data_IF_975422623257
#
_entry.id   IF_975422623257
#
_cell.length_a   1.000
_cell.length_b   1.000
_cell.length_c   1.000
_cell.angle_alpha   90.00
_cell.angle_beta   90.00
_cell.angle_gamma   90.00
#
_symmetry.space_group_name_H-M   'P 1'
#
loop_
_entity.id
_entity.type
_entity.pdbx_description
1 polymer ?
#
# COMPACT_ATOMS: atom_id res chain seq x y z
N UNK A 1 4.51 -40.27 -21.35
CA UNK A 1 3.28 -39.92 -22.14
C UNK A 1 4.27 -38.60 -22.94
N UNK A 2 3.80 -38.39 -24.44
CA UNK A 2 4.60 -37.51 -25.13
C UNK A 2 4.34 -36.05 -24.59
N UNK A 3 5.06 -35.15 -24.65
CA UNK A 3 5.08 -33.69 -24.33
C UNK A 3 4.52 -33.17 -25.17
N UNK A 4 3.60 -32.28 -24.88
CA UNK A 4 2.96 -31.04 -26.16
C UNK A 4 3.89 -30.67 -27.05
N UNK A 5 3.70 -30.22 -28.19
CA UNK A 5 4.70 -29.25 -28.47
C UNK A 5 4.78 -27.64 -27.71
N UNK A 6 5.74 -26.91 -27.20
CA UNK A 6 5.72 -25.65 -27.06
C UNK A 6 4.90 -24.25 -27.67
N UNK A 7 4.14 -24.48 -28.49
CA UNK A 7 3.21 -24.08 -29.38
C UNK A 7 2.02 -23.95 -29.63
N UNK A 8 1.86 -25.22 -28.75
CA UNK A 8 0.13 -25.75 -28.31
C UNK A 8 0.14 -25.63 -26.71
N UNK A 9 0.02 -24.31 -26.73
CA UNK A 9 -0.44 -24.04 -25.31
C UNK A 9 -1.98 -23.63 -24.85
N UNK A 10 -2.39 -24.97 -23.75
CA UNK A 10 -3.84 -24.84 -23.11
C UNK A 10 -4.09 -23.41 -23.15
N UNK A 11 -5.42 -23.28 -23.10
CA UNK A 11 -6.20 -21.99 -22.92
C UNK A 11 -5.84 -20.37 -24.25
N UNK A 12 -6.28 -19.62 -23.38
CA UNK A 12 -5.89 -18.31 -23.82
C UNK A 12 -4.81 -17.54 -22.76
N UNK A 13 -3.85 -16.75 -23.41
CA UNK A 13 -2.76 -15.43 -22.98
C UNK A 13 -3.75 -15.15 -21.90
N UNK A 14 -4.36 -14.62 -21.64
CA UNK A 14 -5.48 -14.34 -20.05
C UNK A 14 -5.28 -15.05 -19.34
N UNK A 15 -5.81 -16.64 -19.42
CA UNK A 15 -5.34 -17.23 -18.23
C UNK A 15 -4.45 -18.11 -17.96
N UNK A 16 -3.34 -17.88 -18.76
CA UNK A 16 -2.11 -18.47 -19.05
C UNK A 16 -1.02 -18.08 -17.87
N UNK A 17 -0.66 -19.11 -16.61
CA UNK A 17 0.46 -18.48 -15.64
C UNK A 17 1.27 -18.96 -15.98
N UNK A 18 2.25 -18.60 -16.43
CA UNK A 18 3.91 -19.00 -16.19
C UNK A 18 4.64 -19.23 -14.94
N UNK A 19 5.08 -20.45 -14.74
CA UNK A 19 5.90 -20.46 -13.55
C UNK A 19 7.10 -21.52 -13.62
N UNK A 20 8.21 -20.00 -13.34
CA UNK A 20 9.18 -19.97 -13.55
C UNK A 20 10.37 -20.68 -12.79
N UNK A 21 11.45 -21.19 -12.89
CA UNK A 21 11.86 -21.53 -11.60
C UNK A 21 13.36 -22.52 -12.24
N UNK A 22 14.09 -23.25 -11.31
CA UNK A 22 15.34 -24.24 -11.27
C UNK A 22 14.56 -25.06 -11.26
N UNK A 23 15.09 -26.53 -12.35
CA UNK A 23 13.84 -27.48 -12.07
C UNK A 23 14.30 -28.88 -11.23
N UNK A 24 15.45 -28.11 -10.44
CA UNK A 24 15.79 -28.97 -9.62
C UNK A 24 15.26 -29.02 -8.53
N UNK A 25 14.58 -27.95 -8.47
CA UNK A 25 13.14 -27.68 -7.24
C UNK A 25 12.05 -28.06 -8.13
N UNK A 26 11.27 -29.08 -9.19
CA UNK A 26 10.36 -29.46 -9.50
C UNK A 26 9.18 -28.97 -8.17
N UNK A 27 9.47 -30.00 -7.43
CA UNK A 27 8.66 -30.26 -6.11
C UNK A 27 7.97 -28.68 -6.16
N UNK A 28 8.68 -27.97 -5.84
CA UNK A 28 7.96 -26.07 -5.19
C UNK A 28 7.14 -25.76 -6.69
N UNK A 29 7.83 -26.20 -7.94
CA UNK A 29 7.10 -25.51 -9.08
C UNK A 29 5.61 -25.85 -9.35
N UNK A 30 5.64 -27.31 -9.02
CA UNK A 30 4.06 -28.29 -8.71
C UNK A 30 3.54 -27.97 -7.75
N UNK A 31 4.34 -27.71 -6.50
CA UNK A 31 3.23 -26.76 -5.47
C UNK A 31 2.50 -25.30 -6.20
N UNK A 32 3.31 -24.52 -6.83
CA UNK A 32 2.86 -23.67 -7.32
C UNK A 32 1.51 -23.65 -8.49
N UNK A 33 1.77 -24.81 -9.32
CA UNK A 33 1.19 -25.15 -10.81
C UNK A 33 -0.46 -25.23 -9.56
N UNK A 34 0.14 -25.97 -8.36
CA UNK A 34 -1.32 -26.56 -8.23
C UNK A 34 -2.09 -25.70 -7.46
N UNK A 35 -1.76 -24.62 -6.80
CA UNK A 35 -2.10 -23.74 -5.95
C UNK A 35 -2.53 -22.35 -6.94
N UNK A 36 -2.09 -22.50 -8.47
CA UNK A 36 -3.08 -21.65 -9.20
C UNK A 36 -4.24 -22.07 -9.81
N UNK A 37 -3.96 -23.56 -9.63
CA UNK A 37 -4.92 -24.15 -10.34
C UNK A 37 -6.17 -24.12 -9.06
N UNK A 38 -5.68 -24.28 -7.86
CA UNK A 38 -6.87 -24.53 -6.77
C UNK A 38 -7.36 -23.38 -6.57
N UNK A 39 -6.83 -21.73 -6.97
CA UNK A 39 -7.42 -20.80 -6.80
C UNK A 39 -8.50 -20.34 -7.70
N UNK A 40 -8.01 -20.94 -9.40
CA UNK A 40 -8.86 -20.82 -10.22
C UNK A 40 -10.57 -21.08 -10.23
N UNK A 41 -11.26 -20.06 -10.71
CA UNK A 41 -12.40 -20.34 -10.33
C UNK A 41 -13.45 -19.81 -11.66
N UNK A 42 -14.56 -20.35 -12.11
CA UNK A 42 -15.60 -20.41 -13.49
C UNK A 42 -15.61 -19.16 -14.18
N UNK A 43 -15.70 -17.82 -12.87
CA UNK A 43 -15.45 -16.13 -13.47
C UNK A 43 -13.79 -16.28 -13.74
N UNK A 44 -12.71 -16.51 -13.61
CA UNK A 44 -11.29 -16.53 -13.67
C UNK A 44 -10.36 -17.93 -13.68
N UNK A 45 -10.60 -18.25 -15.00
CA UNK A 45 -9.77 -19.58 -15.14
C UNK A 45 -8.20 -19.37 -15.35
N UNK A 46 -7.51 -19.74 -14.00
CA UNK A 46 -5.99 -19.97 -14.51
C UNK A 46 -5.54 -21.32 -14.50
N UNK A 47 -4.46 -21.42 -15.68
CA UNK A 47 -3.81 -22.69 -15.87
C UNK A 47 -2.31 -22.08 -15.96
N UNK A 48 -1.64 -22.96 -14.98
CA UNK A 48 -0.53 -22.66 -14.72
C UNK A 48 0.53 -23.72 -16.26
N UNK A 49 1.87 -22.95 -16.38
CA UNK A 49 2.45 -23.16 -17.46
C UNK A 49 3.61 -23.38 -16.90
N UNK A 50 4.09 -24.51 -16.94
CA UNK A 50 5.60 -25.14 -16.08
C UNK A 50 6.60 -25.25 -17.49
N UNK A 51 7.11 -24.50 -18.20
CA UNK A 51 7.68 -24.79 -19.60
C UNK A 51 8.39 -26.44 -19.72
N UNK A 52 8.96 -26.70 -18.73
CA UNK A 52 9.60 -27.98 -18.68
C UNK A 52 8.62 -28.96 -19.32
N UNK A 53 7.15 -29.10 -19.35
CA UNK A 53 6.05 -29.77 -19.79
C UNK A 53 5.68 -29.88 -21.25
N UNK A 54 6.14 -29.18 -21.78
CA UNK A 54 6.16 -28.81 -23.21
C UNK A 54 7.59 -28.80 -23.86
N UNK A 55 8.81 -28.97 -23.38
CA UNK A 55 9.42 -29.40 -23.76
C UNK A 55 9.84 -30.82 -24.67
N UNK A 56 10.02 -30.99 -25.40
CA UNK A 56 9.83 -32.31 -26.08
C UNK A 56 10.74 -33.14 -26.13
N UNK A 57 11.23 -34.13 -26.08
CA UNK A 57 12.49 -35.13 -26.06
C UNK A 57 12.91 -35.02 -27.61
N UNK A 58 14.17 -33.91 -27.72
CA UNK A 58 14.42 -33.76 -29.34
C UNK A 58 14.90 -32.01 -29.17
N UNK A 59 14.21 -31.22 -28.39
CA UNK A 59 14.91 -29.97 -28.45
C UNK A 59 16.27 -30.07 -28.42
N UNK A 60 16.90 -28.74 -28.83
CA UNK A 60 18.70 -29.24 -28.65
C UNK A 60 18.71 -27.95 -27.19
N UNK A 61 18.99 -28.07 -26.72
CA UNK A 61 19.36 -27.22 -25.01
C UNK A 61 19.77 -26.00 -25.66
N UNK A 62 20.66 -25.88 -26.73
CA UNK A 62 20.57 -24.48 -27.22
C UNK A 62 18.99 -23.65 -27.73
N UNK A 63 17.87 -24.22 -27.95
CA UNK A 63 17.04 -23.84 -27.93
C UNK A 63 15.90 -23.57 -27.01
N UNK A 64 16.50 -24.16 -25.39
CA UNK A 64 15.22 -24.38 -24.67
C UNK A 64 15.15 -22.96 -24.46
N UNK A 65 16.09 -21.99 -23.80
CA UNK A 65 15.80 -21.00 -23.45
C UNK A 65 14.73 -19.80 -24.25
N UNK A 66 15.24 -19.82 -25.48
CA UNK A 66 13.80 -19.07 -27.16
C UNK A 66 12.75 -19.72 -26.88
N UNK A 67 12.56 -21.25 -26.44
CA UNK A 67 11.21 -21.89 -25.88
C UNK A 67 10.82 -20.85 -24.68
N UNK A 68 11.32 -21.26 -23.88
CA UNK A 68 10.92 -20.76 -22.40
C UNK A 68 10.56 -18.91 -22.54
N UNK A 69 11.14 -18.00 -23.46
CA UNK A 69 10.61 -16.97 -24.04
C UNK A 69 9.66 -16.51 -24.59
N UNK A 70 9.13 -18.05 -25.46
CA UNK A 70 7.96 -17.46 -26.15
C UNK A 70 7.19 -18.26 -25.49
N UNK A 71 7.33 -19.26 -24.70
CA UNK A 71 5.74 -20.03 -23.67
C UNK A 71 5.68 -18.48 -22.53
N UNK A 72 6.51 -17.91 -22.35
CA UNK A 72 6.73 -16.75 -21.10
C UNK A 72 5.45 -15.99 -22.14
N UNK A 73 6.14 -14.96 -23.56
CA UNK A 73 5.22 -13.87 -24.41
C UNK A 73 3.67 -14.32 -24.30
N UNK A 74 3.34 -15.75 -24.42
CA UNK A 74 2.22 -16.14 -24.09
C UNK A 74 1.63 -16.49 -23.26
N UNK A 75 1.78 -15.79 -21.75
CA UNK A 75 1.50 -15.68 -20.61
C UNK A 75 0.96 -14.75 -20.43
N UNK A 76 -0.10 -14.58 -19.55
CA UNK A 76 -0.54 -13.23 -19.04
C UNK A 76 0.24 -12.75 -17.65
N UNK A 77 0.38 -13.91 -16.62
CA UNK A 77 1.07 -13.64 -15.59
C UNK A 77 2.12 -14.18 -15.85
N UNK A 78 3.36 -14.06 -14.83
CA UNK A 78 4.45 -14.96 -14.38
C UNK A 78 4.99 -15.14 -13.21
N UNK A 79 5.14 -16.33 -12.33
CA UNK A 79 6.07 -16.56 -10.82
C UNK A 79 6.86 -17.14 -11.51
N UNK A 80 8.04 -16.47 -10.33
CA UNK A 80 9.45 -16.78 -10.21
C UNK A 80 9.88 -17.54 -9.21
N UNK A 81 10.01 -18.64 -8.94
CA UNK A 81 10.79 -18.92 -7.95
C UNK A 81 12.03 -18.92 -7.88
N UNK A 82 12.71 -18.13 -7.01
CA UNK A 82 13.94 -18.22 -6.42
C UNK A 82 14.66 -18.78 -5.77
N UNK A 83 14.28 -20.24 -5.42
CA UNK A 83 15.24 -21.07 -4.71
C UNK A 83 16.41 -21.01 -4.24
N UNK A 84 16.69 -20.86 -5.93
CA UNK A 84 18.22 -20.77 -6.61
C UNK A 84 18.53 -19.72 -7.50
N UNK A 85 19.79 -19.53 -8.21
CA UNK A 85 20.03 -18.77 -9.22
C UNK A 85 20.01 -19.25 -10.43
N UNK A 86 19.16 -18.80 -11.45
CA UNK A 86 19.69 -19.75 -12.55
C UNK A 86 19.45 -19.21 -14.00
N UNK A 87 18.64 -19.89 -15.30
CA UNK A 87 18.49 -19.40 -16.01
C UNK A 87 16.88 -18.41 -16.37
N UNK A 88 16.31 -18.27 -15.41
CA UNK A 88 14.88 -17.85 -15.34
C UNK A 88 15.11 -16.05 -14.83
N UNK A 89 16.77 -16.01 -14.51
CA UNK A 89 17.23 -14.50 -14.40
C UNK A 89 16.62 -13.71 -15.75
N UNK A 90 17.17 -14.77 -16.69
CA UNK A 90 16.45 -14.12 -18.20
C UNK A 90 15.01 -13.90 -18.32
N UNK A 91 14.46 -14.66 -18.39
CA UNK A 91 12.77 -15.09 -18.32
C UNK A 91 12.69 -14.10 -17.41
N UNK A 92 13.54 -13.25 -16.07
CA UNK A 92 12.62 -12.16 -15.62
C UNK A 92 13.13 -11.01 -15.97
N UNK A 93 14.15 -10.55 -17.21
CA UNK A 93 14.49 -9.86 -17.28
C UNK A 93 13.68 -9.09 -18.64
N UNK A 94 13.25 -10.56 -19.11
CA UNK A 94 11.88 -10.56 -20.46
C UNK A 94 10.98 -10.69 -20.16
N UNK A 95 10.23 -10.79 -19.12
CA UNK A 95 8.46 -10.73 -18.71
C UNK A 95 8.16 -8.85 -19.01
N UNK A 96 8.43 -7.90 -18.45
CA UNK A 96 8.45 -6.95 -18.51
C UNK A 96 7.93 -6.42 -20.05
N UNK A 97 8.97 -6.33 -21.07
CA UNK A 97 8.71 -5.96 -22.10
C UNK A 97 7.50 -6.68 -22.88
N UNK A 98 7.37 -7.74 -22.62
CA UNK A 98 6.66 -8.65 -23.34
C UNK A 98 5.08 -8.65 -22.06
N UNK A 99 4.65 -7.76 -21.65
CA UNK A 99 3.45 -7.39 -21.25
C UNK A 99 2.69 -8.58 -19.59
N UNK A 100 4.00 -9.41 -19.25
CA UNK A 100 3.60 -9.82 -18.16
C UNK A 100 3.88 -9.79 -17.03
N UNK A 101 2.42 -9.77 -16.03
CA UNK A 101 2.42 -9.52 -14.91
C UNK A 101 3.42 -10.15 -14.35
N UNK A 102 4.50 -9.93 -12.77
CA UNK A 102 5.37 -10.85 -12.65
C UNK A 102 5.72 -10.73 -11.19
N UNK A 103 5.74 -11.98 -10.86
CA UNK A 103 5.58 -12.14 -9.29
C UNK A 103 7.31 -13.09 -9.08
N UNK A 104 8.00 -12.88 -7.77
CA UNK A 104 9.03 -13.36 -7.84
C UNK A 104 9.05 -13.94 -6.06
N UNK A 105 9.03 -14.95 -5.90
CA UNK A 105 8.92 -15.76 -4.96
C UNK A 105 10.42 -16.36 -4.65
N UNK A 106 10.94 -16.75 -3.08
CA UNK A 106 11.85 -17.37 -2.67
C UNK A 106 11.87 -17.75 -1.17
N UNK A 107 12.61 -18.94 -1.08
CA UNK A 107 12.38 -19.38 0.64
C UNK A 107 13.31 -18.34 1.28
N UNK A 108 12.83 -18.59 2.49
CA UNK A 108 13.25 -17.26 3.44
C UNK A 108 13.61 -18.37 4.66
N UNK A 109 15.15 -18.57 4.88
CA UNK A 109 15.82 -19.27 5.95
C UNK A 109 15.76 -19.00 7.46
N UNK A 110 15.84 -17.65 7.41
CA UNK A 110 16.41 -16.65 8.29
C UNK A 110 15.00 -15.27 8.84
N UNK A 111 15.64 -15.02 9.96
CA UNK A 111 14.40 -13.90 10.43
C UNK A 111 14.26 -12.64 9.43
N UNK A 112 15.48 -12.26 8.24
CA UNK A 112 15.50 -11.45 7.30
C UNK A 112 14.86 -12.22 6.20
N UNK A 113 13.04 -12.03 5.59
CA UNK A 113 12.34 -11.96 4.57
C UNK A 113 13.32 -11.40 3.47
N UNK A 114 14.71 -11.52 2.86
CA UNK A 114 15.21 -10.98 1.99
C UNK A 114 15.70 -12.54 1.28
N UNK A 115 15.86 -12.51 -0.14
CA UNK A 115 16.34 -13.56 -0.72
C UNK A 115 17.71 -13.90 -0.06
N UNK A 116 18.73 -15.20 0.40
CA UNK A 116 19.71 -15.37 0.69
C UNK A 116 20.88 -14.94 -0.39
N UNK A 117 20.39 -15.56 -1.79
CA UNK A 117 21.63 -14.89 -2.91
C UNK A 117 20.41 -14.12 -3.97
N UNK A 118 21.32 -13.69 -4.70
CA UNK A 118 21.60 -12.73 -5.33
C UNK A 118 20.42 -11.34 -4.96
N UNK A 119 20.32 -10.99 -4.09
CA UNK A 119 19.38 -9.98 -2.91
C UNK A 119 19.33 -8.38 -3.98
N UNK A 120 20.64 -7.84 -4.52
CA UNK A 120 21.08 -7.01 -5.62
C UNK A 120 20.47 -7.12 -6.93
N UNK A 121 20.56 -8.55 -7.29
CA UNK A 121 19.94 -8.53 -8.46
C UNK A 121 18.23 -8.85 -8.89
N UNK A 122 17.68 -9.52 -8.17
CA UNK A 122 16.20 -9.66 -7.57
C UNK A 122 15.60 -8.31 -7.15
N UNK A 123 16.30 -7.10 -6.50
CA UNK A 123 16.07 -5.43 -6.07
C UNK A 123 15.91 -4.77 -7.67
N UNK A 124 16.80 -5.17 -8.61
CA UNK A 124 17.54 -4.42 -9.36
C UNK A 124 16.05 -4.48 -10.65
N UNK A 125 15.42 -5.62 -10.53
CA UNK A 125 14.38 -6.07 -11.70
C UNK A 125 13.29 -4.87 -11.37
N UNK A 126 12.74 -4.63 -10.25
CA UNK A 126 11.90 -3.42 -10.15
C UNK A 126 10.37 -4.74 -10.11
N UNK A 127 10.40 -5.65 -9.95
CA UNK A 127 9.60 -6.37 -9.98
C UNK A 127 9.17 -7.14 -8.59
N UNK A 128 7.75 -6.82 -8.25
CA UNK A 128 7.52 -7.96 -7.18
C UNK A 128 7.71 -8.90 -6.87
N UNK A 129 8.26 -8.80 -5.17
CA UNK A 129 9.22 -10.29 -4.73
C UNK A 129 9.03 -10.51 -3.28
N UNK A 130 8.59 -11.90 -2.88
CA UNK A 130 8.17 -12.07 -1.56
C UNK A 130 8.88 -13.43 -0.93
N UNK A 131 9.58 -13.13 0.18
CA UNK A 131 9.89 -14.14 0.87
C UNK A 131 8.46 -15.23 1.69
N UNK A 132 9.11 -16.77 1.29
CA UNK A 132 7.78 -17.59 2.46
C UNK A 132 8.82 -18.38 2.98
N UNK A 133 8.18 -18.71 4.14
CA UNK A 133 8.77 -19.98 5.14
C UNK A 133 7.95 -21.12 4.77
N UNK A 134 6.87 -21.09 4.40
CA UNK A 134 5.99 -22.57 4.73
C UNK A 134 4.93 -22.31 3.36
N UNK A 135 4.49 -22.75 2.68
CA UNK A 135 3.66 -23.48 1.51
C UNK A 135 2.48 -22.68 1.70
N UNK A 136 1.81 -22.24 2.89
CA UNK A 136 0.72 -21.79 3.00
C UNK A 136 0.41 -20.42 3.10
N UNK A 137 2.08 -19.62 3.34
CA UNK A 137 2.39 -18.18 2.97
C UNK A 137 2.65 -18.62 1.57
N UNK A 138 3.22 -19.60 1.01
CA UNK A 138 3.47 -19.39 -0.51
C UNK A 138 2.07 -18.86 -1.43
N UNK A 139 1.02 -19.86 -0.88
CA UNK A 139 -0.22 -19.83 -1.62
C UNK A 139 -1.14 -18.53 -1.70
N UNK A 140 -1.11 -18.30 0.04
CA UNK A 140 -1.21 -16.59 -0.17
C UNK A 140 -0.67 -15.59 -0.85
N UNK A 141 0.32 -15.74 -0.83
CA UNK A 141 1.16 -14.47 -2.05
C UNK A 141 0.55 -14.69 -3.78
N UNK A 142 0.86 -16.08 -4.18
CA UNK A 142 0.26 -16.24 -5.08
C UNK A 142 -1.30 -15.75 -5.47
N UNK A 143 -1.49 -16.47 -4.35
CA UNK A 143 -3.25 -15.99 -4.24
C UNK A 143 -3.57 -14.33 -4.99
N UNK A 144 -2.80 -13.12 -3.61
CA UNK A 144 -2.92 -12.27 -4.09
C UNK A 144 -2.69 -11.93 -5.21
N UNK A 145 -0.99 -12.02 -5.40
CA UNK A 145 -0.99 -11.76 -7.08
C UNK A 145 -1.61 -11.98 -7.99
N UNK A 146 -2.76 -13.10 -8.39
CA UNK A 146 -3.40 -13.82 -9.72
C UNK A 146 -4.73 -13.19 -9.16
N UNK A 147 -5.30 -12.63 -7.97
CA UNK A 147 -6.86 -12.33 -7.89
C UNK A 147 -6.93 -10.97 -7.81
N UNK A 148 -5.95 -9.94 -7.10
CA UNK A 148 -6.22 -8.57 -7.23
C UNK A 148 -5.97 -7.65 -8.62
N UNK A 149 -7.65 -7.65 -8.93
CA UNK A 149 -7.89 -7.15 -10.56
C UNK A 149 -6.91 -5.75 -10.47
N UNK A 150 -6.30 -4.98 -9.89
CA UNK A 150 -6.22 -3.37 -9.88
C UNK A 150 -4.89 -3.16 -8.79
N UNK A 151 -4.24 -2.81 -9.39
CA UNK A 151 -2.84 -2.04 -8.56
C UNK A 151 -2.46 -3.01 -7.77
N UNK A 152 -1.12 -3.31 -8.35
CA UNK A 152 0.37 -4.01 -7.80
C UNK A 152 1.28 -3.11 -7.28
N UNK A 153 1.17 -1.70 -8.37
CA UNK A 153 1.79 -0.35 -8.09
C UNK A 153 1.09 0.21 -6.34
N UNK A 154 1.35 -0.12 -5.51
CA UNK A 154 1.31 0.33 -3.82
C UNK A 154 0.45 -0.16 -3.11
N UNK A 155 0.79 -1.19 -2.73
CA UNK A 155 0.52 -2.26 -1.71
C UNK A 155 1.69 -2.27 -0.31
N UNK A 156 1.28 -2.07 0.97
CA UNK A 156 2.11 -2.18 1.35
C UNK A 156 2.25 -4.00 2.11
N UNK A 157 3.56 -4.15 1.77
CA UNK A 157 3.68 -5.64 1.48
C UNK A 157 5.10 -5.93 3.05
N UNK A 158 5.01 -4.96 4.21
CA UNK A 158 6.34 -5.41 4.77
C UNK A 158 6.51 -6.83 5.70
N UNK A 159 7.68 -7.11 5.98
CA UNK A 159 7.90 -8.49 6.12
C UNK A 159 8.28 -9.03 7.08
N UNK A 160 7.08 -9.54 8.01
CA UNK A 160 6.82 -10.35 8.81
C UNK A 160 5.63 -11.04 9.75
N UNK A 161 4.27 -10.66 9.27
CA UNK A 161 3.09 -11.04 9.40
C UNK A 161 2.85 -12.18 8.48
N UNK A 162 2.35 -13.72 9.09
CA UNK A 162 2.15 -14.54 8.56
C UNK A 162 0.87 -14.09 7.75
N UNK A 163 0.90 -14.44 6.21
CA UNK A 163 0.13 -13.91 5.72
C UNK A 163 -1.57 -14.53 5.48
N UNK A 164 -2.44 -13.96 6.28
CA UNK A 164 -3.37 -14.79 6.11
C UNK A 164 -4.97 -13.96 5.07
N UNK A 165 -4.88 -14.64 3.90
CA UNK A 165 -5.44 -13.55 2.80
C UNK A 165 -7.36 -13.43 3.39
N UNK A 166 -7.81 -14.19 4.45
CA UNK A 166 -9.19 -14.11 4.71
C UNK A 166 -8.95 -12.75 5.85
N UNK A 167 -7.91 -13.27 7.15
CA UNK A 167 -7.46 -11.86 7.55
C UNK A 167 -7.54 -10.61 6.93
N UNK A 168 -6.49 -11.08 6.07
CA UNK A 168 -6.40 -9.29 5.52
C UNK A 168 -7.55 -8.40 4.50
N UNK A 169 -8.05 -9.71 4.01
CA UNK A 169 -9.46 -9.09 3.33
C UNK A 169 -10.72 -8.85 4.16
N UNK A 170 -10.85 -9.62 5.08
CA UNK A 170 -11.71 -8.65 6.05
C UNK A 170 -11.52 -7.62 6.90
N UNK A 171 -10.14 -7.70 7.27
CA UNK A 171 -9.74 -6.35 8.10
C UNK A 171 -9.70 -5.54 7.11
N UNK A 172 -9.33 -5.58 5.60
CA UNK A 172 -8.92 -4.32 4.46
C UNK A 172 -11.12 -4.00 4.84
N UNK A 173 -11.82 -5.05 4.66
CA UNK A 173 -13.39 -4.59 4.49
C UNK A 173 -13.73 -3.78 5.88
N UNK A 174 -12.99 -4.19 6.67
CA UNK A 174 -13.98 -3.69 8.01
C UNK A 174 -13.21 -2.32 8.16
N UNK A 175 -11.81 -2.07 7.45
CA UNK A 175 -11.83 -0.24 7.49
C UNK A 175 -12.32 0.29 6.48
N UNK A 176 -13.04 -0.24 5.44
CA UNK A 176 -13.93 0.70 4.35
C UNK A 176 -15.03 0.98 4.82
N UNK A 177 -15.87 -0.63 5.73
CA UNK A 177 -16.54 -0.27 6.04
C UNK A 177 -16.79 1.00 7.55
N UNK A 178 -15.70 1.16 7.94
CA UNK A 178 -15.27 2.18 8.82
C UNK A 178 -15.65 3.85 8.33
N UNK A 179 -14.26 3.46 7.46
CA UNK A 179 -14.15 4.60 6.46
C UNK A 179 -15.62 5.53 5.99
N UNK A 180 -16.78 4.62 5.87
CA UNK A 180 -17.86 4.83 5.22
C UNK A 180 -19.26 4.85 6.18
N UNK A 181 -18.72 5.13 7.86
CA UNK A 181 -19.85 5.37 8.43
C UNK A 181 -20.57 4.28 8.79
N UNK A 182 -19.71 2.58 8.60
CA UNK A 182 -20.75 1.47 8.86
C UNK A 182 -20.19 0.79 10.06
N UNK A 183 -20.22 1.18 10.80
CA UNK A 183 -19.31 0.93 12.11
C UNK A 183 -20.10 -0.57 12.58
N UNK A 184 -21.19 -0.63 12.92
CA UNK A 184 -21.65 -1.61 13.23
C UNK A 184 -21.37 -3.14 12.01
N UNK A 185 -20.92 -2.95 10.99
CA UNK A 185 -21.01 -3.94 10.28
C UNK A 185 -19.52 -4.31 10.00
N UNK A 186 -19.00 -3.46 10.14
CA UNK A 186 -17.33 -2.97 10.76
C UNK A 186 -16.99 -4.12 12.15
N UNK A 187 -17.56 -3.93 13.15
CA UNK A 187 -17.86 -4.17 14.42
C UNK A 187 -17.97 -6.24 14.01
N UNK A 188 -18.80 -6.25 13.63
CA UNK A 188 -19.38 -7.97 12.77
C UNK A 188 -18.07 -8.61 12.22
N UNK A 189 -17.78 -8.42 11.56
CA UNK A 189 -16.37 -8.70 10.87
C UNK A 189 -15.43 -9.11 11.47
N UNK A 190 -15.42 -7.90 12.59
CA UNK A 190 -13.74 -7.76 13.20
C UNK A 190 -14.41 -9.11 14.45
N UNK A 191 -15.36 -9.28 15.07
CA UNK A 191 -16.01 -10.28 15.65
C UNK A 191 -16.11 -11.27 15.36
N UNK A 192 -16.22 -11.80 14.06
CA UNK A 192 -15.74 -12.98 13.67
C UNK A 192 -14.40 -13.37 13.77
N UNK A 193 -13.83 -12.44 12.72
CA UNK A 193 -12.24 -12.73 12.84
C UNK A 193 -11.61 -13.29 14.56
N UNK A 194 -12.07 -11.99 15.31
CA UNK A 194 -11.47 -12.93 16.61
C UNK A 194 -11.94 -13.95 17.56
N UNK A 195 -13.30 -14.43 17.25
CA UNK A 195 -14.00 -15.28 17.45
C UNK A 195 -13.00 -16.74 17.13
N UNK A 196 -12.35 -16.75 15.92
CA UNK A 196 -11.83 -17.62 14.85
C UNK A 196 -10.26 -17.94 15.74
N UNK A 197 -10.52 -19.04 16.12
CA UNK A 197 -8.92 -19.57 16.88
C UNK A 197 -7.89 -19.45 16.51
N UNK A 198 -8.09 -19.28 14.86
CA UNK A 198 -6.49 -18.73 13.96
C UNK A 198 -6.06 -17.58 14.04
N UNK A 199 -7.51 -16.82 14.16
CA UNK A 199 -7.42 -15.22 14.00
C UNK A 199 -7.04 -14.28 15.20
N UNK A 200 -7.82 -14.95 16.76
CA UNK A 200 -7.58 -14.11 17.95
C UNK A 200 -6.24 -13.88 18.14
N UNK A 201 -5.31 -14.67 17.81
CA UNK A 201 -3.92 -14.63 18.13
C UNK A 201 -3.10 -12.99 17.43
N UNK A 202 -4.02 -12.88 16.32
CA UNK A 202 -3.63 -11.82 15.33
C UNK A 202 -3.55 -10.22 16.12
N UNK A 203 -2.95 -9.73 16.36
CA UNK A 203 -3.11 -8.01 16.80
C UNK A 203 -4.44 -7.26 15.84
N UNK A 204 -4.33 -7.29 14.51
CA UNK A 204 -4.42 -6.53 13.72
C UNK A 204 -5.80 -6.55 13.60
N UNK A 205 -6.67 -7.68 13.54
CA UNK A 205 -8.29 -7.24 13.64
C UNK A 205 -8.44 -6.80 15.66
N UNK A 206 -7.42 -6.86 16.42
CA UNK A 206 -8.01 -6.31 17.86
C UNK A 206 -7.83 -4.73 17.43
N UNK A 207 -7.03 -4.25 17.07
CA UNK A 207 -6.58 -3.01 16.69
C UNK A 207 -7.48 -2.06 16.04
N UNK A 208 -7.65 -2.20 14.97
CA UNK A 208 -9.07 -2.34 14.38
C UNK A 208 -10.32 -2.57 15.08
N UNK A 209 -10.60 -3.09 15.63
CA UNK A 209 -11.71 -3.50 16.38
C UNK A 209 -11.76 -2.11 18.08
N UNK A 210 -10.66 -1.59 18.67
CA UNK A 210 -10.03 -0.51 19.00
C UNK A 210 -10.80 0.62 18.32
N UNK A 211 -10.90 0.72 17.25
CA UNK A 211 -11.15 2.30 16.48
C UNK A 211 -12.46 2.06 16.45
N UNK A 212 -12.78 0.85 16.25
CA UNK A 212 -14.67 0.62 16.19
C UNK A 212 -15.23 1.18 17.75
N UNK A 213 -14.56 0.84 18.24
CA UNK A 213 -15.07 1.51 19.99
C UNK A 213 -14.73 2.53 19.94
N UNK A 214 -13.95 3.61 19.21
CA UNK A 214 -13.87 4.61 19.68
C UNK A 214 -14.86 5.41 18.74
N UNK A 215 -15.25 4.85 17.31
CA UNK A 215 -16.14 5.90 16.55
C UNK A 215 -17.56 5.63 16.87
N UNK A 216 -17.99 4.57 17.84
CA UNK A 216 -18.99 4.27 18.43
C UNK A 216 -19.35 4.74 19.70
N UNK A 217 -18.39 5.43 20.38
CA UNK A 217 -18.13 5.85 21.49
C UNK A 217 -18.59 4.75 22.58
N UNK A 218 -18.02 3.77 22.27
CA UNK A 218 -17.62 2.60 23.27
C UNK A 218 -16.70 2.19 23.90
N UNK A 219 -16.05 3.47 24.49
CA UNK A 219 -14.64 3.39 25.59
C UNK A 219 -14.09 1.68 26.20
N UNK A 220 -15.67 1.16 26.38
CA UNK A 220 -15.81 -0.18 26.74
C UNK A 220 -14.77 -1.37 25.99
N UNK A 221 -15.20 -1.04 24.60
CA UNK A 221 -14.64 -2.58 23.49
C UNK A 221 -13.85 -1.89 23.16
N UNK A 222 -13.26 -0.59 22.73
CA UNK A 222 -11.73 0.50 22.79
C UNK A 222 -10.67 -0.50 23.53
N UNK A 223 -10.98 -0.45 25.04
CA UNK A 223 -10.35 -0.79 25.75
C UNK A 223 -9.97 -1.96 25.73
N UNK A 224 -10.81 -2.59 25.80
CA UNK A 224 -11.05 -4.49 25.67
C UNK A 224 -9.91 -4.51 24.44
N UNK A 225 -9.78 -3.99 23.71
CA UNK A 225 -9.26 -4.60 22.27
C UNK A 225 -8.13 -4.31 22.15
N UNK A 226 -7.45 -3.18 23.17
CA UNK A 226 -5.82 -2.87 23.32
C UNK A 226 -5.72 -3.57 24.49
N UNK A 227 -6.35 -3.97 25.56
CA UNK A 227 -6.15 -4.85 26.32
C UNK A 227 -5.10 -5.90 25.79
N UNK A 228 -6.22 -6.76 24.85
CA UNK A 228 -6.04 -7.74 24.37
C UNK A 228 -5.11 -8.16 23.42
N UNK A 229 -4.65 -6.60 22.57
CA UNK A 229 -3.40 -6.74 21.19
C UNK A 229 -2.77 -6.34 22.61
N UNK A 230 -2.65 -5.90 23.47
CA UNK A 230 -1.31 -5.96 24.51
C UNK A 230 -1.31 -7.16 25.36
N UNK A 231 -1.81 -8.24 25.26
CA UNK A 231 -1.58 -9.60 25.78
C UNK A 231 -0.85 -10.80 24.76
N UNK A 232 -1.42 -10.32 23.29
CA UNK A 232 -1.02 -10.88 22.32
C UNK A 232 0.75 -10.49 21.97
N UNK A 233 0.85 -9.08 22.21
CA UNK A 233 2.34 -8.40 21.62
C UNK A 233 3.24 -9.24 23.17
N UNK A 234 2.84 -10.00 23.98
CA UNK A 234 4.37 -10.56 24.61
C UNK A 234 5.49 -9.58 24.76
N UNK A 235 5.80 -8.22 24.68
CA UNK A 235 6.91 -7.65 24.68
C UNK A 235 7.84 -7.70 23.02
N UNK A 236 6.78 -7.94 21.74
CA UNK A 236 7.25 -8.04 20.93
C UNK A 236 7.37 -6.10 20.39
N UNK A 237 8.47 -5.62 20.19
CA UNK A 237 8.60 -4.05 19.99
C UNK A 237 7.90 -3.64 19.01
N UNK A 238 7.72 -4.60 17.59
CA UNK A 238 6.85 -4.20 16.56
C UNK A 238 5.37 -4.00 16.92
N UNK A 239 5.07 -5.10 17.56
CA UNK A 239 3.54 -5.27 18.16
C UNK A 239 3.22 -4.41 18.94
N UNK A 240 4.14 -3.97 19.82
CA UNK A 240 3.92 -2.31 20.84
C UNK A 240 4.10 -1.59 19.89
N UNK A 241 4.76 -0.98 18.56
CA UNK A 241 4.72 -0.20 18.03
C UNK A 241 3.60 0.06 17.67
N UNK A 242 2.18 -0.63 16.83
CA UNK A 242 1.38 -1.10 16.40
C UNK A 242 0.37 -0.59 17.22
N UNK A 243 0.17 -1.31 18.68
CA UNK A 243 -1.00 -0.33 20.04
C UNK A 243 -0.04 0.88 19.96
N UNK A 244 1.30 1.37 20.20
CA UNK A 244 1.43 2.85 20.44
C UNK A 244 0.81 3.31 18.97
N UNK A 245 0.85 3.45 18.23
CA UNK A 245 -0.12 3.88 16.89
C UNK A 245 -1.12 4.01 16.79
N UNK A 246 -2.19 2.66 17.13
CA UNK A 246 -3.57 2.78 17.20
C UNK A 246 -4.01 3.68 18.31
N UNK A 247 -3.39 4.07 19.42
CA UNK A 247 -3.40 4.08 20.94
C UNK A 247 -3.20 6.08 20.35
N UNK A 248 -2.34 6.13 19.89
CA UNK A 248 -2.35 7.86 18.90
C UNK A 248 -3.27 8.31 18.13
N UNK A 249 -3.23 7.35 17.31
CA UNK A 249 -4.62 8.24 16.40
C UNK A 249 -6.19 7.97 16.71
N UNK A 250 -6.29 6.84 17.64
CA UNK A 250 -7.10 7.40 18.60
C UNK A 250 -7.57 8.75 19.58
N UNK A 251 -6.35 9.15 20.18
CA UNK A 251 -6.37 10.07 21.22
C UNK A 251 -6.11 11.41 19.94
N UNK A 252 -5.60 11.37 18.80
CA UNK A 252 -5.45 11.97 17.85
C UNK A 252 -7.02 12.73 17.66
N UNK A 253 -7.74 11.37 17.19
CA UNK A 253 -9.48 11.71 16.85
C UNK A 253 -10.33 12.26 17.86
N UNK A 254 -9.92 11.99 19.19
CA UNK A 254 -10.55 12.59 20.38
C UNK A 254 -9.68 14.32 20.54
N UNK A 255 -9.04 14.62 20.08
CA UNK A 255 -8.62 16.22 19.86
C UNK A 255 -7.61 15.95 21.43
N UNK A 256 -6.85 14.72 21.75
CA UNK A 256 -6.10 15.10 22.75
C UNK A 256 -4.41 14.61 22.06
N UNK A 257 -3.40 16.02 21.64
CA UNK A 257 -2.95 15.95 21.17
C UNK A 257 -1.89 15.92 21.78
N UNK A 258 -1.33 16.20 22.93
CA UNK A 258 0.16 15.49 23.87
C UNK A 258 0.00 14.32 23.88
N UNK A 259 -1.37 13.85 24.27
CA UNK A 259 -0.77 12.10 24.69
C UNK A 259 -1.18 11.29 22.99
N UNK A 260 -1.24 12.01 22.03
CA UNK A 260 -1.70 11.64 20.98
C UNK A 260 -0.20 11.69 20.05
N UNK A 261 0.65 12.79 20.52
CA UNK A 261 1.80 12.87 20.14
C UNK A 261 2.89 12.36 21.31
N UNK A 262 2.92 12.21 22.51
CA UNK A 262 3.62 11.31 22.79
C UNK A 262 3.53 9.09 22.73
N UNK A 263 2.21 8.99 22.55
CA UNK A 263 1.64 7.61 21.54
C UNK A 263 3.02 7.63 20.46
N UNK A 264 3.00 8.26 19.97
CA UNK A 264 3.28 8.62 18.34
C UNK A 264 4.71 8.36 18.58
N UNK A 265 5.44 9.29 19.18
CA UNK A 265 6.58 9.58 19.56
C UNK A 265 7.12 7.57 20.17
N UNK A 266 6.67 7.26 20.99
CA UNK A 266 6.65 5.93 21.01
C UNK A 266 6.53 4.66 20.46
N UNK A 267 5.71 4.85 19.62
CA UNK A 267 5.38 3.84 18.47
C UNK A 267 7.35 4.27 17.39
N UNK A 268 7.61 5.40 16.96
CA UNK A 268 8.54 5.61 15.79
C UNK A 268 9.80 5.24 17.00
N UNK A 269 9.61 5.56 18.81
CA UNK A 269 10.89 4.68 19.37
C UNK A 269 11.36 3.12 19.27
N UNK A 270 9.81 2.74 19.21
CA UNK A 270 9.71 1.05 19.22
C UNK A 270 9.91 0.32 17.59
N UNK A 271 9.62 1.31 16.77
CA UNK A 271 9.79 0.86 15.05
C UNK A 271 9.73 1.88 14.40
N UNK A 272 11.42 2.77 14.96
CA UNK A 272 11.80 3.95 13.70
C UNK A 272 11.81 3.84 12.27
N UNK A 273 11.72 5.13 11.37
CA UNK A 273 11.38 5.05 10.49
C UNK A 273 10.34 4.34 9.25
N UNK A 274 9.51 3.92 10.69
CA UNK A 274 8.19 3.86 9.76
C UNK A 274 7.35 4.90 9.27
N UNK A 275 6.82 4.99 7.37
CA UNK A 275 6.70 6.26 7.51
C UNK A 275 4.95 6.97 7.59
N UNK A 276 4.32 5.65 7.86
CA UNK A 276 2.58 5.91 8.69
C UNK A 276 2.98 6.34 9.94
N UNK A 277 3.87 6.08 10.85
CA UNK A 277 4.02 7.08 11.87
C UNK A 277 4.46 8.26 12.26
N UNK A 278 5.32 8.79 11.70
CA UNK A 278 6.11 9.88 11.18
C UNK A 278 5.44 10.94 10.57
N UNK A 279 4.23 10.60 9.18
CA UNK A 279 3.14 10.77 8.56
C UNK A 279 2.18 11.99 9.82
N UNK A 280 1.78 11.28 10.68
CA UNK A 280 1.23 10.92 11.90
C UNK A 280 1.88 11.91 13.07
N UNK A 281 2.63 11.43 13.47
CA UNK A 281 3.77 12.78 14.17
C UNK A 281 3.88 13.76 13.60
N UNK A 282 3.97 13.79 12.45
CA UNK A 282 4.54 15.38 11.80
C UNK A 282 3.30 16.39 11.96
N UNK A 283 1.83 15.61 11.36
CA UNK A 283 0.93 16.49 11.97
C UNK A 283 0.58 16.52 12.83
N UNK A 284 0.71 16.12 14.02
CA UNK A 284 0.39 16.34 15.65
C UNK A 284 1.41 17.25 16.03
N UNK A 285 2.49 17.56 15.72
CA UNK A 285 3.45 18.22 16.11
C UNK A 285 2.94 19.81 15.26
N UNK A 286 2.23 19.73 14.22
CA UNK A 286 1.82 20.85 13.53
C UNK A 286 0.79 21.37 14.49
N UNK A 287 0.10 20.80 14.39
CA UNK A 287 -1.30 21.47 15.52
C UNK A 287 -0.66 21.61 17.03
N UNK A 288 0.02 21.17 17.64
CA UNK A 288 1.02 21.48 19.16
C UNK A 288 2.07 22.53 18.69
N UNK A 289 2.26 23.45 17.32
CA UNK A 289 2.71 24.17 16.73
C UNK A 289 4.21 24.45 17.15
N UNK A 290 4.74 22.70 17.46
CA UNK A 290 6.23 22.72 16.66
C UNK A 290 6.53 22.31 15.34
N UNK A 291 7.07 23.42 14.52
CA UNK A 291 7.17 23.73 13.74
C UNK A 291 8.10 22.78 12.76
N UNK A 292 8.88 23.05 13.72
CA UNK A 292 11.01 22.51 13.20
C UNK A 292 10.32 20.48 13.34
N UNK A 293 9.93 20.02 14.50
CA UNK A 293 9.22 18.96 14.13
C UNK A 293 8.75 18.11 13.55
N UNK A 294 7.72 18.79 13.03
CA UNK A 294 6.27 18.53 12.24
C UNK A 294 7.01 18.39 10.50
N UNK A 295 7.76 19.29 10.04
CA UNK A 295 8.87 19.34 8.94
C UNK A 295 9.22 18.43 8.90
N UNK A 296 10.50 17.89 9.86
CA UNK A 296 11.35 17.14 10.08
C UNK A 296 10.57 15.42 10.08
N UNK A 297 9.92 15.48 10.86
CA UNK A 297 9.02 13.88 10.46
C UNK A 297 8.20 13.76 9.52
N UNK A 298 7.70 15.03 8.94
CA UNK A 298 6.93 14.57 7.74
C UNK A 298 8.11 14.27 6.32
N UNK A 299 9.02 15.59 6.45
CA UNK A 299 9.77 14.65 5.79
C UNK A 299 10.79 12.97 5.35
N UNK A 300 11.02 12.97 7.05
CA UNK A 300 11.77 11.73 7.22
C UNK A 300 10.20 10.87 7.00
N UNK A 301 9.39 10.85 6.94
CA UNK A 301 8.07 10.27 6.15
C UNK A 301 8.19 10.06 4.92
N UNK A 302 8.62 10.74 3.90
CA UNK A 302 8.82 10.63 2.72
C UNK A 302 10.26 9.89 2.18
N UNK A 303 11.35 9.66 2.76
CA UNK A 303 12.73 9.30 2.85
C UNK A 303 12.60 7.61 3.28
N UNK A 304 11.57 7.38 3.83
CA UNK A 304 11.49 6.02 4.09
C UNK A 304 11.48 4.85 3.11
N UNK A 305 12.42 4.57 2.36
CA UNK A 305 12.52 3.05 1.35
C UNK A 305 11.92 2.30 1.67
N UNK A 306 10.93 2.16 2.81
CA UNK A 306 10.13 1.03 2.84
C UNK A 306 8.62 1.42 2.96
N UNK A 307 8.18 3.11 2.29
CA UNK A 307 6.66 3.23 2.03
C UNK A 307 6.28 2.78 0.79
N UNK A 308 5.31 1.80 0.80
CA UNK A 308 4.77 1.18 0.05
C UNK A 308 3.57 1.48 -0.41
N UNK A 309 2.71 2.74 0.49
CA UNK A 309 1.45 3.11 0.52
C UNK A 309 0.98 4.29 0.12
N UNK A 310 1.01 4.60 -0.90
CA UNK A 310 0.30 5.77 -1.38
C UNK A 310 -0.42 6.74 -0.77
N UNK A 311 -1.25 6.20 -0.02
CA UNK A 311 -1.87 7.28 0.62
C UNK A 311 -0.84 7.64 1.93
N UNK A 312 -0.35 7.37 2.69
CA UNK A 312 0.50 7.92 3.38
C UNK A 312 1.63 8.88 2.66
N UNK A 313 2.52 8.37 1.40
CA UNK A 313 2.98 9.00 0.79
C UNK A 313 2.32 10.63 0.24
N UNK A 314 1.29 10.23 0.00
CA UNK A 314 0.20 11.27 -0.69
C UNK A 314 0.18 12.93 0.99
N UNK A 315 -0.64 11.95 1.84
CA UNK A 315 -0.58 12.85 3.01
C UNK A 315 0.60 13.12 2.92
N UNK A 316 1.32 12.74 3.43
CA UNK A 316 2.84 13.65 3.58
C UNK A 316 3.31 14.50 2.68
N UNK A 317 3.24 14.43 1.11
CA UNK A 317 3.04 15.44 0.19
C UNK A 317 2.25 16.61 0.91
N UNK A 318 0.89 15.93 0.69
CA UNK A 318 -0.01 17.24 0.84
C UNK A 318 0.55 18.05 2.25
N UNK A 319 0.89 17.22 3.36
CA UNK A 319 1.07 17.91 4.97
C UNK A 319 2.12 18.50 4.71
N UNK A 320 3.07 18.61 4.05
CA UNK A 320 4.83 18.55 3.76
C UNK A 320 3.97 20.54 2.92
N UNK A 321 4.21 20.79 1.75
CA UNK A 321 3.05 20.89 1.26
C UNK A 321 2.79 22.94 1.64
N UNK A 322 1.66 22.09 2.72
CA UNK A 322 1.20 22.90 3.93
C UNK A 322 1.68 23.53 4.49
N UNK A 323 2.72 23.01 5.13
CA UNK A 323 3.98 23.25 6.35
C UNK A 323 4.78 24.16 5.43
N UNK A 324 5.19 24.08 4.52
CA UNK A 324 6.07 25.06 3.38
C UNK A 324 5.36 26.55 3.07
N UNK A 325 3.95 26.39 2.64
CA UNK A 325 3.18 27.29 2.78
C UNK A 325 3.09 28.39 3.75
N UNK A 326 2.65 27.21 5.07
CA UNK A 326 2.58 28.24 5.99
C UNK A 326 3.46 29.07 6.66
N UNK A 327 4.79 28.31 6.84
CA UNK A 327 6.19 28.44 7.44
C UNK A 327 6.80 29.59 6.18
N UNK A 328 6.43 29.83 4.91
CA UNK A 328 6.97 30.88 3.94
C UNK A 328 6.11 31.87 4.55
N UNK A 329 4.40 32.02 5.04
CA UNK A 329 4.16 32.82 5.39
C UNK A 329 4.75 33.71 6.76
N UNK A 330 5.77 33.16 7.54
CA UNK A 330 5.63 33.17 8.79
C UNK A 330 7.43 34.37 8.61
N UNK A 331 8.48 33.29 7.59
CA UNK A 331 9.46 33.58 7.67
C UNK A 331 9.88 34.78 6.32
N UNK A 332 8.77 34.80 5.76
CA UNK A 332 9.17 35.37 3.90
C UNK A 332 10.31 34.68 2.94
N UNK A 333 10.26 32.93 3.66
CA UNK A 333 11.40 32.59 2.91
C UNK A 333 10.45 31.90 1.51
N UNK A 334 11.11 32.83 0.41
CA UNK A 334 10.40 32.22 -0.96
C UNK A 334 10.25 30.74 -1.64
N UNK A 335 11.84 30.58 -0.87
CA UNK A 335 12.60 28.71 -1.57
C UNK A 335 11.31 27.98 -1.18
N UNK A 336 10.83 27.87 0.27
CA UNK A 336 9.58 27.20 0.84
C UNK A 336 8.10 26.99 -0.23
N UNK A 337 8.05 28.80 -0.85
CA UNK A 337 7.21 28.99 -1.74
C UNK A 337 6.88 27.59 -2.97
N UNK A 338 8.23 27.91 -3.42
CA UNK A 338 8.88 26.95 -4.75
C UNK A 338 8.20 25.52 -4.14
N UNK A 339 9.21 24.96 -3.09
CA UNK A 339 9.19 23.65 -2.65
C UNK A 339 7.77 23.03 -1.81
N UNK A 340 6.98 23.94 -2.25
CA UNK A 340 5.79 23.64 -1.13
C UNK A 340 4.48 23.72 -2.83
N UNK A 341 4.74 24.14 -3.94
CA UNK A 341 4.63 24.52 -5.28
C UNK A 341 4.28 23.03 -5.97
N UNK A 342 6.13 22.78 -6.30
CA UNK A 342 6.47 21.74 -6.75
C UNK A 342 6.19 19.97 -6.05
N UNK A 343 6.46 20.20 -4.69
CA UNK A 343 5.30 19.17 -4.07
C UNK A 343 4.04 18.79 -4.61
N UNK A 344 3.34 20.26 -4.37
CA UNK A 344 1.89 20.07 -4.89
C UNK A 344 1.58 19.80 -6.34
N UNK A 345 2.55 19.61 -7.45
CA UNK A 345 2.35 18.95 -8.79
C UNK A 345 1.86 17.30 -8.67
N UNK A 346 2.97 17.03 -8.00
CA UNK A 346 2.49 15.54 -7.90
C UNK A 346 1.36 14.86 -7.48
N UNK A 347 0.41 15.64 -6.25
CA UNK A 347 -1.15 15.75 -5.87
C UNK A 347 -2.19 15.18 -6.92
N UNK A 348 -2.30 16.30 -8.07
CA UNK A 348 -3.08 15.83 -9.22
C UNK A 348 -2.96 13.83 -9.95
N UNK A 349 -1.79 13.84 -10.26
CA UNK A 349 -2.29 12.64 -11.06
C UNK A 349 -2.32 11.42 -9.91
N UNK A 350 -1.41 11.56 -8.64
CA UNK A 350 -1.99 10.51 -7.51
C UNK A 350 -3.65 10.72 -7.14
N UNK A 351 -4.33 11.86 -7.04
CA UNK A 351 -5.46 12.03 -6.72
C UNK A 351 -6.41 11.23 -7.97
N UNK A 352 -5.97 11.10 -8.95
CA UNK A 352 -6.80 10.73 -9.88
C UNK A 352 -7.18 9.04 -9.84
N UNK A 353 -5.73 8.35 -9.33
CA UNK A 353 -5.56 6.91 -8.87
C UNK A 353 -6.65 7.04 -7.21
N UNK A 354 -6.67 7.33 -6.50
CA UNK A 354 -7.53 7.13 -5.24
C UNK A 354 -8.73 8.08 -4.67
N UNK A 355 -9.07 8.62 -5.51
CA UNK A 355 -10.15 10.36 -5.19
C UNK A 355 -11.55 9.58 -4.74
N UNK A 356 -11.79 8.63 -4.00
CA UNK A 356 -12.98 8.24 -3.88
C UNK A 356 -13.16 8.38 -2.22
N UNK A 357 -13.00 8.86 -1.29
CA UNK A 357 -13.30 8.37 0.42
C UNK A 357 -12.75 9.60 1.25
N UNK A 358 -12.20 10.75 1.12
CA UNK A 358 -12.48 11.54 2.77
C UNK A 358 -12.31 13.07 1.31
N UNK A 359 -13.68 13.89 1.90
CA UNK A 359 -13.56 15.04 2.04
C UNK A 359 -13.39 15.89 2.66
N UNK A 360 -12.51 15.31 4.07
CA UNK A 360 -11.72 16.29 5.08
C UNK A 360 -10.46 16.72 5.02
N UNK A 361 -9.53 16.59 3.94
CA UNK A 361 -8.25 17.06 3.81
C UNK A 361 -8.63 18.85 2.85
N UNK A 362 -7.68 19.16 3.39
CA UNK A 362 -7.53 20.57 3.10
C UNK A 362 -6.60 20.27 1.78
N UNK A 363 -7.14 20.37 0.41
CA UNK A 363 -6.42 20.04 -0.60
C UNK A 363 -5.46 21.76 -1.04
N UNK A 364 -4.16 21.30 -0.86
CA UNK A 364 -2.85 21.94 -0.65
C UNK A 364 -2.60 22.67 -1.73
N UNK A 365 -3.00 22.22 -3.06
CA UNK A 365 -2.46 22.32 -4.15
C UNK A 365 -3.42 23.64 -4.57
N UNK A 366 -4.31 24.25 -3.99
CA UNK A 366 -4.95 25.44 -4.14
C UNK A 366 -4.19 26.69 -3.72
N UNK A 367 -3.92 26.56 -2.50
CA UNK A 367 -3.33 27.08 -1.68
C UNK A 367 -1.66 27.78 -1.94
N UNK A 368 -0.98 26.43 -2.45
CA UNK A 368 0.00 26.27 -3.02
C UNK A 368 0.57 27.57 -4.41
N UNK A 369 -0.48 27.07 -5.39
CA UNK A 369 -0.57 27.82 -6.32
C UNK A 369 -1.23 29.16 -6.29
N UNK A 370 -1.83 29.56 -5.57
CA UNK A 370 -2.59 30.87 -4.67
C UNK A 370 -0.87 31.72 -4.79
N UNK A 371 -0.51 31.28 -3.44
CA UNK A 371 0.86 32.07 -3.41
C UNK A 371 2.04 32.23 -4.21
N UNK A 372 2.34 30.91 -5.12
CA UNK A 372 3.18 31.01 -6.16
C UNK A 372 2.92 31.94 -7.19
N UNK A 373 1.44 31.76 -7.64
CA UNK A 373 0.94 33.17 -8.39
C UNK A 373 1.60 34.22 -8.31
N UNK A 374 0.52 34.88 -6.62
CA UNK A 374 0.66 35.92 -5.99
C UNK A 374 2.47 36.07 -6.04
N UNK A 375 3.35 35.56 -5.67
CA UNK A 375 5.15 35.55 -5.54
C UNK A 375 5.44 35.68 -7.31
N UNK A 376 5.11 35.22 -7.96
CA UNK A 376 5.37 35.42 -9.13
C UNK A 376 4.70 36.82 -10.15
N UNK A 377 3.79 37.02 -9.84
CA UNK A 377 3.08 38.03 -10.23
C UNK A 377 3.69 39.52 -10.15
N UNK A 378 4.51 39.69 -8.76
CA UNK A 378 5.34 40.60 -8.73
C UNK A 378 6.71 40.39 -9.23
N UNK A 379 6.91 39.71 -10.58
CA UNK A 379 7.78 39.65 -11.46
C UNK A 379 7.40 39.81 -12.38
N UNK A 380 7.75 40.72 -13.18
CA UNK A 380 7.46 40.93 -15.18
C UNK A 380 7.55 40.51 -15.71
N UNK A 381 8.74 39.24 -15.66
CA UNK A 381 9.67 38.20 -16.56
C UNK A 381 8.84 37.29 -16.22
N UNK A 382 7.92 37.19 -14.72
CA UNK A 382 7.61 35.53 -14.97
C UNK A 382 5.73 35.64 -14.91
N UNK A 383 5.44 36.74 -15.07
CA UNK A 383 3.75 37.05 -15.91
C UNK A 383 2.82 35.82 -16.31
N UNK A 384 3.67 34.74 -16.85
CA UNK A 384 3.40 33.69 -17.37
C UNK A 384 2.70 32.66 -16.82
N UNK A 385 4.09 32.50 -15.97
CA UNK A 385 4.18 31.39 -15.24
C UNK A 385 2.84 31.24 -14.00
N UNK A 386 3.07 33.05 -13.48
CA UNK A 386 2.03 33.53 -12.26
C UNK A 386 0.45 33.15 -12.94
N UNK A 387 0.23 33.55 -14.30
CA UNK A 387 -0.92 33.22 -14.65
C UNK A 387 -1.57 31.36 -14.12
N UNK A 388 -0.28 30.89 -15.22
CA UNK A 388 -0.46 29.16 -15.16
C UNK A 388 -0.57 29.11 -13.46
N UNK A 389 0.06 29.22 -12.29
CA UNK A 389 -0.12 28.83 -11.20
C UNK A 389 -1.50 28.94 -10.45
N UNK A 390 -2.27 30.60 -11.08
CA UNK A 390 -3.64 31.43 -10.82
C UNK A 390 -4.47 30.40 -11.17
N UNK A 391 -4.28 29.73 -12.80
CA UNK A 391 -5.24 29.00 -12.96
C UNK A 391 -5.67 28.04 -12.59
N UNK A 392 -4.46 26.98 -12.15
CA UNK A 392 -4.40 25.79 -11.01
C UNK A 392 -5.08 26.09 -10.08
N UNK A 393 -4.99 26.88 -9.06
CA UNK A 393 -5.77 27.42 -7.95
C UNK A 393 -6.97 27.91 -8.27
N UNK A 394 -7.32 28.03 -9.50
CA UNK A 394 -8.83 28.18 -9.88
C UNK A 394 -9.69 26.78 -10.02
N UNK A 395 -8.94 26.55 -10.70
CA UNK A 395 -9.52 24.71 -11.00
C UNK A 395 -9.55 23.91 -9.84
N UNK A 396 -8.50 23.83 -8.67
CA UNK A 396 -8.82 23.04 -7.41
C UNK A 396 -10.20 23.95 -6.75
N UNK A 397 -10.10 24.94 -7.22
CA UNK A 397 -11.01 25.70 -6.08
C UNK A 397 -12.36 25.06 -6.78
N UNK A 398 -12.89 25.32 -8.22
CA UNK A 398 -14.29 24.69 -9.26
C UNK A 398 -14.05 23.41 -8.28
N UNK A 399 -13.07 22.40 -8.53
CA UNK A 399 -13.33 21.18 -8.31
C UNK A 399 -13.48 20.98 -6.03
N UNK A 400 -13.08 21.81 -5.66
CA UNK A 400 -13.67 21.79 -4.36
C UNK A 400 -15.14 22.09 -4.26
N UNK A 401 -15.83 23.17 -5.01
CA UNK A 401 -17.10 23.60 -4.90
C UNK A 401 -17.90 22.76 -5.73
N UNK A 402 -17.81 21.89 -6.47
CA UNK A 402 -18.32 20.61 -7.10
C UNK A 402 -18.34 19.53 -6.35
N UNK A 403 -17.20 19.40 -5.13
CA UNK A 403 -17.14 17.91 -4.46
C UNK A 403 -18.33 18.80 -2.77
N UNK A 404 -18.27 19.58 -2.73
CA UNK A 404 -19.13 20.32 -1.75
C UNK A 404 -20.30 19.93 -1.63
N UNK A 405 -21.10 19.31 -0.29
CA UNK A 405 -22.62 18.87 -0.44
C UNK A 405 -23.37 20.22 -0.72
N UNK A 406 -24.55 20.04 -2.14
CA UNK A 406 -25.36 21.35 -2.01
C UNK A 406 -26.52 21.15 -0.55
N UNK A 407 -25.73 22.21 0.43
CA UNK A 407 -26.29 22.74 1.46
C UNK A 407 -27.28 23.07 1.17
N UNK A 408 -28.36 22.76 0.96
CA UNK A 408 -29.81 23.14 0.90
C UNK A 408 -29.46 23.31 2.64
N UNK A 409 -29.58 24.27 3.14
CA UNK A 409 -30.08 24.66 4.69
C UNK A 409 -30.97 23.93 4.98
N UNK A 410 -31.37 23.06 5.86
CA UNK A 410 -33.16 22.74 6.45
C UNK A 410 -33.51 24.43 6.89
N UNK A 411 -34.68 24.92 6.01
CA UNK A 411 -35.16 26.26 5.99
C UNK A 411 -35.64 25.80 7.40
N UNK A 412 -34.98 26.67 8.22
CA UNK A 412 -35.28 27.19 9.73
C UNK A 412 -37.11 27.54 9.69
N UNK A 413 -37.81 26.07 9.69
CA UNK A 413 -39.42 26.34 10.47
C UNK A 413 -39.12 26.96 11.00
N UNK A 414 -39.40 28.65 11.25
CA UNK A 414 -39.63 29.38 12.05
C UNK A 414 -41.28 29.00 12.79
N UNK A 415 -41.09 29.66 14.31
CA UNK A 415 -42.41 29.69 14.97
C UNK A 415 -43.31 28.20 15.12
N UNK A 416 -43.70 27.90 16.23
CA UNK A 416 -44.77 28.59 17.27
C UNK A 416 -45.05 27.74 18.26
N UNK A 417 -45.14 28.58 19.54
CA UNK A 417 -45.46 28.40 21.28
C UNK A 417 -44.34 27.90 21.94
#
# INVERSE_FOLDING_TARGET
MTKPHPEILPGTKDQRVFIGGQYDFMPTLRELARFVHEISSEEKELIPIIPYDFMKSGIPETQTMEWDLSILANCRYAIFDLSDLGAQLVEMQEADPKYTDSLIVYPVRERRNEPERGRRTVLSFGLPHFGYRTFNELKGIVGRFLMDEASMLGKDYTPGIIYDPTLDRETRRARVLLATGREDTAEDVLKKLVRNDIYRRAIEPWLQLALVGHYRENDGLTKDAINKATEIAQGDPHAEAEIAYCQGSINFLKNKLEDANSRLENANRLNPGVGRFLERLGYVNWLLKDRQAAIENTENALKDESIPDPLVTLNAINNLAYFYCEEARASSDVSLIYEAYELSTYLPDYHQVFRRKRASWLDTRGVAAVRMGKYLADQPHERSKACKALDIARAVLQEAKALAPSTSMPKSTGERC
#
